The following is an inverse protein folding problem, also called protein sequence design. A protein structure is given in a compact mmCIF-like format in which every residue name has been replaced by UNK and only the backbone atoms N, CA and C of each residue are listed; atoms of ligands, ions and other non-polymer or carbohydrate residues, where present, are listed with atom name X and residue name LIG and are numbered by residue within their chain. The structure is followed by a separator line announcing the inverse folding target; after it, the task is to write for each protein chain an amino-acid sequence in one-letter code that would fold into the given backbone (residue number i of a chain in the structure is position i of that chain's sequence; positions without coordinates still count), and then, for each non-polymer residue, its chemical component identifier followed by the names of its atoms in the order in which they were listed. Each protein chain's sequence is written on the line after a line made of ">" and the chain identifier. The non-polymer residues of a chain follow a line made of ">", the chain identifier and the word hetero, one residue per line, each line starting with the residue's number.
data_IF_549348014068
#
_entry.id   IF_549348014068
#
_cell.length_a   1.000
_cell.length_b   1.000
_cell.length_c   1.000
_cell.angle_alpha   90.00
_cell.angle_beta   90.00
_cell.angle_gamma   90.00
#
_symmetry.space_group_name_H-M   'P 1'
#
loop_
_entity.id
_entity.type
_entity.pdbx_description
1 polymer ?
#
# COMPACT_ATOMS: atom_id res chain seq x y z
N UNK A 1 -2.80 -18.63 -2.60
CA UNK A 1 -1.73 -18.79 -1.38
C UNK A 1 -1.16 -17.08 -1.15
N UNK A 2 -1.67 -16.82 -0.09
CA UNK A 2 -0.58 -15.41 0.62
C UNK A 2 0.51 -15.59 0.74
N UNK A 3 1.81 -15.21 -0.66
CA UNK A 3 2.98 -15.58 0.14
C UNK A 3 3.23 -14.53 1.05
N UNK A 4 3.98 -15.31 1.86
CA UNK A 4 4.64 -14.61 3.52
C UNK A 4 5.45 -13.41 2.82
N UNK A 5 5.72 -13.35 1.63
CA UNK A 5 6.68 -12.23 1.49
C UNK A 5 6.31 -11.09 0.13
N UNK A 6 4.97 -11.05 -0.49
CA UNK A 6 4.41 -10.37 -1.37
C UNK A 6 4.29 -8.96 -0.18
N UNK A 7 5.12 -7.53 -0.73
CA UNK A 7 4.63 -6.35 -0.56
C UNK A 7 3.15 -6.07 -0.42
N UNK A 8 2.77 -5.44 1.03
CA UNK A 8 1.50 -5.14 0.94
C UNK A 8 0.87 -4.37 1.82
N UNK A 9 -0.15 -3.93 1.13
CA UNK A 9 -0.54 -2.21 2.23
C UNK A 9 -2.06 -2.11 3.15
N UNK A 10 -2.37 -1.65 4.42
CA UNK A 10 -3.38 -1.62 4.72
C UNK A 10 -3.86 -0.08 4.12
N UNK A 11 -4.94 -0.28 3.39
CA UNK A 11 -5.67 0.80 3.16
C UNK A 11 -6.87 1.59 3.57
N UNK A 12 -7.23 2.54 4.43
CA UNK A 12 -8.24 2.96 5.37
C UNK A 12 -9.07 3.83 4.91
N UNK A 13 -10.31 3.27 4.87
CA UNK A 13 -11.16 4.51 4.88
C UNK A 13 -11.51 5.65 5.26
N UNK A 14 -11.21 6.90 5.03
CA UNK A 14 -10.59 8.45 6.27
C UNK A 14 -12.18 8.55 7.01
N UNK A 15 -13.39 8.55 5.74
CA UNK A 15 -14.55 8.69 5.92
C UNK A 15 -14.99 7.63 7.60
N UNK A 16 -14.82 6.51 7.55
CA UNK A 16 -15.23 5.25 8.61
C UNK A 16 -13.95 5.32 9.64
N UNK A 17 -12.76 6.31 9.67
CA UNK A 17 -11.51 6.25 10.81
C UNK A 17 -12.27 7.24 10.81
N UNK A 18 -12.70 8.69 10.46
CA UNK A 18 -13.01 10.04 11.40
C UNK A 18 -14.12 9.71 12.09
N UNK A 19 -15.40 8.40 11.89
CA UNK A 19 -16.19 8.21 12.60
C UNK A 19 -15.98 7.36 13.95
N UNK A 20 -14.27 7.03 14.24
CA UNK A 20 -14.37 6.12 15.50
C UNK A 20 -14.61 4.41 14.55
N UNK A 21 -14.85 4.32 13.16
CA UNK A 21 -15.10 2.84 12.47
C UNK A 21 -13.77 2.45 11.72
N UNK A 22 -13.52 0.98 12.01
CA UNK A 22 -12.13 0.32 11.64
C UNK A 22 -12.78 -0.55 10.39
N UNK A 23 -12.37 0.04 9.32
CA UNK A 23 -12.83 -0.21 8.27
C UNK A 23 -11.78 0.01 7.01
N UNK A 24 -11.17 -0.77 6.40
CA UNK A 24 -10.23 -0.92 5.09
C UNK A 24 -9.27 -2.45 4.96
N UNK A 25 -9.22 -2.40 3.85
CA UNK A 25 -8.68 -3.70 3.32
C UNK A 25 -6.98 -3.65 3.18
N UNK A 26 -6.28 -4.94 3.32
CA UNK A 26 -5.34 -5.88 3.34
C UNK A 26 -4.91 -5.93 1.62
N UNK A 27 -4.19 -5.19 0.92
CA UNK A 27 -4.26 -5.38 -0.84
C UNK A 27 -2.34 -5.52 -0.86
N UNK A 28 -2.58 -6.34 -2.08
CA UNK A 28 -1.05 -7.60 -1.96
C UNK A 28 -1.12 -6.21 -3.31
N UNK A 29 0.34 -5.62 -3.43
CA UNK A 29 1.04 -4.76 -4.65
C UNK A 29 1.58 -5.18 -5.90
N UNK A 30 1.91 -6.77 -5.46
CA UNK A 30 2.51 -7.46 -6.66
C UNK A 30 1.53 -7.62 -8.17
N UNK A 31 0.65 -6.25 -8.15
CA UNK A 31 0.00 -6.24 -9.03
C UNK A 31 -0.18 -4.82 -10.03
N UNK A 32 -0.66 -4.99 -10.87
CA UNK A 32 -1.16 -3.73 -11.47
C UNK A 32 -1.46 -2.41 -10.90
N UNK A 33 -1.40 -1.08 -11.14
CA UNK A 33 -1.86 -0.56 -10.36
C UNK A 33 -3.39 0.19 -10.41
N UNK A 34 -3.89 -0.67 -11.71
CA UNK A 34 -5.21 -0.58 -11.70
C UNK A 34 -5.99 -1.60 -11.03
N UNK A 35 -5.02 -2.48 -10.77
CA UNK A 35 -5.99 -3.62 -9.73
C UNK A 35 -6.24 -3.24 -8.43
N UNK A 36 -4.71 -2.66 -8.33
CA UNK A 36 -4.66 -2.07 -6.62
C UNK A 36 -5.21 -0.67 -6.41
N UNK A 37 -6.05 0.27 -7.57
CA UNK A 37 -7.17 0.83 -7.30
C UNK A 37 -8.78 0.45 -7.39
N UNK A 38 -8.84 -0.84 -8.22
CA UNK A 38 -10.13 -1.08 -8.00
C UNK A 38 -10.43 -2.05 -6.78
N UNK A 39 -9.41 -2.38 -5.56
CA UNK A 39 -9.77 -2.94 -4.48
C UNK A 39 -10.13 -1.72 -3.53
N UNK A 40 -9.11 -0.52 -3.48
CA UNK A 40 -9.27 0.63 -2.45
C UNK A 40 -10.79 0.77 -3.30
N UNK A 41 -11.26 0.82 -4.76
CA UNK A 41 -12.97 2.03 -4.45
C UNK A 41 -13.67 0.91 -4.17
N UNK A 42 -13.44 -0.82 -4.10
CA UNK A 42 -14.78 -1.72 -3.58
C UNK A 42 -14.58 -1.68 -2.00
N UNK A 43 -13.35 -1.11 -1.46
CA UNK A 43 -12.99 -1.07 -0.19
C UNK A 43 -13.73 0.36 0.48
N UNK A 44 -13.54 1.56 -0.87
CA UNK A 44 -14.47 2.70 -0.13
C UNK A 44 -16.07 2.81 -0.58
N UNK A 45 -16.54 1.94 -1.40
CA UNK A 45 -17.82 1.40 -1.91
C UNK A 45 -18.78 0.77 -0.97
N UNK A 46 -17.40 -0.19 -0.08
CA UNK A 46 -18.47 -1.09 1.16
C UNK A 46 -18.07 -0.36 2.80
N UNK A 47 -17.99 1.44 2.28
CA UNK A 47 -18.03 2.14 3.59
C UNK A 47 -19.00 1.72 4.24
N UNK A 48 -19.28 1.58 5.93
CA UNK A 48 -19.99 1.83 6.60
C UNK A 48 -20.52 3.65 6.98
N UNK A 49 -19.89 4.45 6.21
CA UNK A 49 -20.55 6.02 6.09
C UNK A 49 -20.71 6.29 5.24
N UNK A 50 -21.52 7.12 4.57
CA UNK A 50 -22.00 7.47 3.37
C UNK A 50 -20.90 9.08 2.58
N UNK A 51 -20.80 8.68 1.31
CA UNK A 51 -20.11 9.27 0.60
C UNK A 51 -18.49 8.94 0.97
N UNK A 52 -18.16 8.08 1.16
CA UNK A 52 -16.86 7.94 1.00
C UNK A 52 -16.11 7.39 0.22
N UNK A 53 -15.05 8.85 -0.14
CA UNK A 53 -14.14 8.92 -1.32
C UNK A 53 -12.87 8.84 -0.70
N UNK A 54 -12.27 9.11 -0.11
CA UNK A 54 -11.26 9.61 0.71
C UNK A 54 -10.40 8.18 1.26
N UNK A 55 -9.35 8.45 1.26
CA UNK A 55 -8.45 6.81 1.96
C UNK A 55 -6.94 7.22 2.44
N UNK A 56 -6.16 6.65 2.82
CA UNK A 56 -4.73 6.38 3.41
C UNK A 56 -4.25 5.05 3.84
N UNK A 57 -3.09 5.21 3.96
CA UNK A 57 -2.19 4.13 3.82
C UNK A 57 -2.06 3.62 5.39
N UNK A 58 -2.50 3.06 6.23
CA UNK A 58 -2.25 3.02 7.81
C UNK A 58 -1.20 2.01 8.32
N UNK A 59 -1.14 0.85 7.50
CA UNK A 59 0.00 0.09 7.40
C UNK A 59 0.61 -0.69 6.39
N UNK A 60 2.17 -1.16 6.49
CA UNK A 60 2.27 -1.84 5.36
C UNK A 60 3.19 -3.15 5.84
N UNK A 61 3.55 -4.53 5.14
CA UNK A 61 4.34 -5.58 5.58
C UNK A 61 4.80 -5.87 4.23
N UNK A 62 5.96 -6.44 4.55
CA UNK A 62 6.64 -7.04 3.61
C UNK A 62 7.65 -5.83 2.73
N UNK A 63 8.36 -4.79 2.71
CA UNK A 63 8.89 -4.11 2.33
C UNK A 63 9.82 -4.10 2.49
N UNK A 64 10.60 -4.80 3.41
CA UNK A 64 12.36 -5.32 3.25
C UNK A 64 12.90 -4.20 3.42
N UNK A 65 11.94 -2.62 4.54
CA UNK A 65 12.19 -1.48 4.73
C UNK A 65 12.62 -0.47 3.92
N UNK A 66 11.93 -0.59 3.13
CA UNK A 66 11.37 0.84 2.70
C UNK A 66 10.08 1.23 2.92
N UNK A 67 10.25 2.29 3.11
CA UNK A 67 9.17 3.27 4.05
C UNK A 67 7.85 3.70 3.13
N UNK A 68 7.03 3.30 3.50
CA UNK A 68 5.77 3.82 2.77
C UNK A 68 4.87 4.84 3.56
N UNK A 69 4.65 6.15 2.87
CA UNK A 69 4.25 7.22 2.74
C UNK A 69 2.30 7.18 2.76
N UNK A 70 1.76 7.43 4.13
CA UNK A 70 0.09 7.77 4.07
C UNK A 70 -0.41 7.95 3.16
N UNK A 71 0.17 8.74 1.86
CA UNK A 71 -0.29 9.22 1.01
C UNK A 71 0.39 9.05 -0.39
N UNK A 72 0.82 7.24 -0.38
CA UNK A 72 2.20 6.90 -1.66
C UNK A 72 1.13 7.03 -2.46
N UNK A 73 2.01 7.36 -3.74
CA UNK A 73 1.09 7.21 -4.97
C UNK A 73 1.13 5.60 -5.29
N UNK A 74 0.09 5.02 -5.89
CA UNK A 74 -0.38 4.08 -6.17
C UNK A 74 0.60 3.22 -7.55
N UNK A 75 0.75 4.05 -8.39
CA UNK A 75 1.69 3.57 -9.34
C UNK A 75 3.27 3.27 -9.00
N UNK A 76 3.61 4.34 -8.35
CA UNK A 76 4.97 4.31 -6.96
C UNK A 76 5.01 2.75 -6.16
N UNK A 77 3.87 2.50 -5.58
CA UNK A 77 3.73 1.33 -4.89
C UNK A 77 3.33 0.01 -5.70
N UNK A 78 2.78 0.03 -6.96
CA UNK A 78 3.04 -1.24 -7.86
C UNK A 78 4.21 -1.31 -8.40
N UNK A 79 5.70 -0.09 -8.73
CA UNK A 79 6.25 -0.21 -9.09
C UNK A 79 7.92 -0.49 -8.42
N UNK A 80 7.53 -0.62 -6.85
CA UNK A 80 8.59 -0.71 -6.01
C UNK A 80 8.05 -2.20 -5.63
N UNK A 81 7.25 -2.80 -5.75
CA UNK A 81 6.34 -4.12 -5.21
C UNK A 81 6.80 -5.14 -6.03
N UNK A 82 6.89 -4.54 -7.82
CA UNK A 82 7.32 -5.12 -8.43
C UNK A 82 8.85 -5.53 -8.80
N UNK A 83 9.39 -4.36 -8.72
CA UNK A 83 10.67 -4.83 -8.31
C UNK A 83 11.50 -5.26 -7.00
N UNK A 84 10.56 -5.50 -5.96
CA UNK A 84 10.97 -6.12 -4.88
C UNK A 84 10.80 -7.58 -5.34
N UNK A 85 9.77 -7.78 -5.75
CA UNK A 85 9.50 -9.85 -6.64
C UNK A 85 10.33 -9.93 -7.43
N UNK A 86 10.52 -8.95 -8.37
CA UNK A 86 12.15 -9.28 -9.10
C UNK A 86 12.69 -9.61 -8.77
N UNK A 87 13.53 -8.75 -7.92
CA UNK A 87 14.98 -8.69 -7.38
C UNK A 87 15.29 -9.24 -5.83
N UNK A 88 14.02 -9.28 -5.22
CA UNK A 88 14.09 -9.45 -3.50
C UNK A 88 15.09 -7.95 -2.97
N UNK A 89 15.23 -8.81 -1.90
CA UNK A 89 15.62 -8.04 -0.22
C UNK A 89 16.99 -6.91 -0.75
N UNK A 90 17.81 -7.48 -1.60
CA UNK A 90 19.06 -7.13 -2.38
C UNK A 90 18.39 -5.06 -2.98
N UNK A 91 17.30 -5.65 -3.84
CA UNK A 91 16.91 -3.74 -3.91
C UNK A 91 16.60 -3.11 -3.12
N UNK A 92 15.87 -3.45 -2.33
CA UNK A 92 15.36 -3.00 -1.18
C UNK A 92 16.43 -2.21 -0.50
N UNK A 93 17.02 -3.22 0.03
CA UNK A 93 18.31 -1.90 0.58
C UNK A 93 19.41 -1.40 0.01
N UNK A 94 19.20 -1.34 -1.43
CA UNK A 94 19.72 -0.35 -2.36
C UNK A 94 19.44 1.23 -2.00
N UNK A 95 17.52 1.06 -2.35
CA UNK A 95 17.10 1.99 -2.51
C UNK A 95 17.08 2.96 -1.22
N UNK A 96 17.59 2.40 -0.02
CA UNK A 96 17.62 2.57 1.15
C UNK A 96 18.83 3.68 0.89
N UNK A 97 19.81 3.23 1.04
CA UNK A 97 20.98 3.51 0.53
C UNK A 97 21.17 4.96 0.24
N UNK A 98 20.38 5.01 -1.09
CA UNK A 98 20.14 6.15 -2.29
C UNK A 98 19.25 7.18 -1.44
N UNK A 99 18.14 6.68 -0.60
CA UNK A 99 17.96 7.81 -0.17
C UNK A 99 18.35 8.37 1.22
N UNK A 100 19.39 7.23 1.70
CA UNK A 100 20.29 7.96 3.23
C UNK A 100 21.09 9.18 2.19
N UNK A 101 22.13 9.36 1.39
CA UNK A 101 22.88 10.35 0.69
C UNK A 101 22.01 11.31 -0.58
N UNK A 102 20.72 11.05 0.21
CA UNK A 102 20.30 12.42 -0.77
C UNK A 102 19.48 13.61 0.26
N UNK A 103 19.77 13.20 1.96
CA UNK A 103 19.51 14.29 3.03
C UNK A 103 20.73 15.13 3.46
#
# INVERSE_FOLDING_TARGET
>A
MTQDNTPRIYVACLAAYNNGKLHGEWIDCDQDADDIWEKIEKMLEASPEPDAEEWAIHAFENWHGIEISENADIERIAELAELIEEHGKAFALYCQHQNDEAT
#
